data_IF_007668115981
#
_entry.id   IF_007668115981
#
_cell.length_a   1.000
_cell.length_b   1.000
_cell.length_c   1.000
_cell.angle_alpha   90.00
_cell.angle_beta   90.00
_cell.angle_gamma   90.00
#
_symmetry.space_group_name_H-M   'P 1'
#
loop_
_entity.id
_entity.type
_entity.pdbx_description
1 polymer ?
#
# COMPACT_ATOMS: atom_id res chain seq x y z
N UNK A 1 -18.29 3.98 42.34
CA UNK A 1 -16.93 3.25 41.11
C UNK A 1 -17.65 2.08 40.81
N UNK A 2 -17.92 1.97 39.32
CA UNK A 2 -18.55 0.78 38.18
C UNK A 2 -17.29 -0.29 38.78
N UNK A 3 -18.01 -1.49 38.67
CA UNK A 3 -17.16 -2.89 39.22
C UNK A 3 -16.80 -2.90 37.99
N UNK A 4 -15.26 -2.68 37.68
CA UNK A 4 -14.06 -3.69 36.39
C UNK A 4 -14.74 -4.76 36.71
N UNK A 5 -15.78 -5.85 36.22
CA UNK A 5 -15.47 -6.82 35.89
C UNK A 5 -14.41 -7.75 35.00
N UNK A 6 -13.76 -8.81 35.55
CA UNK A 6 -12.65 -9.20 35.08
C UNK A 6 -13.67 -10.17 34.20
N UNK A 7 -13.53 -9.88 32.91
CA UNK A 7 -13.75 -10.81 32.27
C UNK A 7 -13.00 -11.75 31.60
N UNK A 8 -13.07 -13.12 32.23
CA UNK A 8 -11.85 -14.68 31.31
C UNK A 8 -12.54 -14.17 30.11
N UNK A 9 -10.82 -14.20 29.01
CA UNK A 9 -11.43 -13.93 27.76
C UNK A 9 -11.38 -15.47 27.10
N UNK A 10 -11.27 -16.86 27.88
CA UNK A 10 -11.82 -17.69 27.70
C UNK A 10 -13.04 -18.84 27.18
N UNK A 11 -13.84 -17.61 28.15
CA UNK A 11 -15.19 -17.97 28.28
C UNK A 11 -15.90 -17.14 27.02
N UNK A 12 -15.50 -16.50 26.14
CA UNK A 12 -15.69 -15.80 24.74
C UNK A 12 -15.31 -17.35 23.41
N UNK A 13 -14.49 -18.09 23.71
CA UNK A 13 -14.69 -19.46 22.46
C UNK A 13 -15.74 -20.20 23.00
N UNK A 14 -16.16 -20.57 22.45
CA UNK A 14 -17.80 -20.75 21.94
C UNK A 14 -17.60 -22.37 22.02
N UNK A 15 -17.62 -23.32 22.19
CA UNK A 15 -17.46 -24.57 22.16
C UNK A 15 -18.74 -25.66 21.45
N UNK A 16 -18.99 -25.68 20.12
CA UNK A 16 -20.58 -26.41 19.95
C UNK A 16 -21.00 -27.68 20.87
N UNK A 17 -20.29 -28.11 21.26
CA UNK A 17 -20.51 -29.62 21.70
C UNK A 17 -20.75 -29.18 23.42
N UNK A 18 -19.79 -28.35 24.41
CA UNK A 18 -19.64 -27.76 26.04
C UNK A 18 -21.33 -27.20 25.17
N UNK A 19 -21.81 -26.38 24.70
CA UNK A 19 -22.87 -25.74 24.19
C UNK A 19 -24.13 -26.10 24.45
N UNK A 20 -23.48 -27.58 23.42
CA UNK A 20 -24.85 -28.11 23.26
C UNK A 20 -25.36 -29.07 24.74
N UNK A 21 -24.29 -29.07 25.06
CA UNK A 21 -24.24 -30.13 26.29
C UNK A 21 -25.30 -29.56 27.59
N UNK A 22 -24.72 -28.29 27.44
CA UNK A 22 -25.64 -27.57 28.63
C UNK A 22 -27.00 -27.07 28.72
N UNK A 23 -27.28 -26.62 27.37
CA UNK A 23 -28.43 -26.94 26.43
C UNK A 23 -29.09 -27.85 27.05
N UNK A 24 -29.01 -29.56 27.09
CA UNK A 24 -29.43 -30.49 27.18
C UNK A 24 -30.37 -30.66 28.59
N UNK A 25 -28.58 -30.47 29.42
CA UNK A 25 -28.84 -30.42 30.92
C UNK A 25 -29.38 -29.56 31.78
N UNK A 26 -29.87 -28.61 31.32
CA UNK A 26 -30.98 -28.16 31.39
C UNK A 26 -32.24 -27.63 31.13
N UNK A 27 -32.59 -27.98 30.09
CA UNK A 27 -33.84 -28.73 29.17
C UNK A 27 -34.56 -29.93 29.25
N UNK A 28 -33.70 -30.86 29.42
CA UNK A 28 -34.05 -32.33 29.36
C UNK A 28 -34.12 -33.00 30.77
N UNK A 29 -32.80 -32.60 31.27
CA UNK A 29 -32.16 -32.86 33.09
C UNK A 29 -32.88 -32.39 33.80
N UNK A 30 -33.43 -31.05 33.74
CA UNK A 30 -33.75 -29.96 34.51
C UNK A 30 -32.86 -29.39 35.52
N UNK A 31 -31.61 -29.13 35.17
CA UNK A 31 -30.60 -28.51 35.84
C UNK A 31 -30.41 -27.31 36.30
N UNK A 32 -30.07 -26.70 37.58
CA UNK A 32 -30.49 -25.11 36.98
C UNK A 32 -29.46 -24.37 36.11
N UNK A 33 -29.86 -23.14 35.87
CA UNK A 33 -29.01 -22.69 34.45
C UNK A 33 -27.73 -22.37 34.58
N UNK A 34 -27.58 -21.80 36.15
CA UNK A 34 -26.46 -21.43 36.81
C UNK A 34 -25.12 -22.55 36.90
N UNK A 35 -26.01 -23.49 37.46
CA UNK A 35 -25.43 -25.02 37.77
C UNK A 35 -24.88 -25.55 36.31
N UNK A 36 -25.54 -25.79 35.40
CA UNK A 36 -25.12 -26.14 33.96
C UNK A 36 -24.05 -25.14 32.88
N UNK A 37 -24.13 -23.73 33.70
CA UNK A 37 -23.24 -22.87 32.59
C UNK A 37 -21.78 -22.69 33.42
N UNK A 38 -21.72 -23.16 34.52
CA UNK A 38 -20.42 -23.62 35.45
C UNK A 38 -19.99 -24.79 35.08
N UNK A 39 -20.77 -25.89 34.90
CA UNK A 39 -20.46 -27.76 34.78
C UNK A 39 -19.42 -27.50 33.02
N UNK A 40 -20.04 -27.02 32.31
CA UNK A 40 -19.83 -26.98 31.05
C UNK A 40 -18.96 -25.76 30.84
N UNK A 41 -18.18 -24.85 31.17
CA UNK A 41 -17.80 -23.61 31.03
C UNK A 41 -18.39 -22.88 30.03
N UNK A 42 -19.47 -22.73 30.50
CA UNK A 42 -20.27 -21.46 29.57
C UNK A 42 -20.71 -20.73 30.16
N UNK A 43 -20.85 -19.42 29.38
CA UNK A 43 -21.60 -17.91 30.17
C UNK A 43 -23.08 -17.88 30.11
N UNK A 44 -23.16 -17.90 31.00
CA UNK A 44 -24.83 -17.86 31.09
C UNK A 44 -25.97 -17.08 30.72
N UNK A 45 -25.33 -15.93 29.83
CA UNK A 45 -25.97 -15.13 29.20
C UNK A 45 -26.11 -15.67 27.91
N UNK A 46 -24.92 -16.29 27.38
CA UNK A 46 -24.85 -16.86 26.15
C UNK A 46 -25.81 -18.48 26.23
N UNK A 47 -25.52 -19.37 27.19
CA UNK A 47 -26.29 -20.05 27.49
C UNK A 47 -27.73 -19.74 27.49
N UNK A 48 -28.49 -18.69 28.01
CA UNK A 48 -29.86 -18.33 27.95
C UNK A 48 -30.58 -18.49 26.84
N UNK A 49 -29.64 -17.42 25.75
CA UNK A 49 -29.63 -16.85 24.51
C UNK A 49 -30.42 -18.49 23.94
N UNK A 50 -29.26 -19.35 24.09
CA UNK A 50 -29.33 -20.52 23.08
C UNK A 50 -30.99 -21.39 23.46
N UNK A 51 -31.13 -21.64 24.64
CA UNK A 51 -32.02 -22.36 25.24
C UNK A 51 -33.39 -21.62 24.75
N UNK A 52 -33.55 -19.82 24.87
CA UNK A 52 -34.52 -19.80 24.01
C UNK A 52 -34.44 -20.02 22.62
N UNK A 53 -33.84 -19.81 22.35
CA UNK A 53 -34.04 -19.99 20.46
C UNK A 53 -34.19 -21.46 20.66
N UNK A 54 -33.07 -22.37 21.15
CA UNK A 54 -33.69 -24.09 21.22
C UNK A 54 -35.20 -24.34 21.36
N UNK A 55 -35.85 -23.65 22.38
CA UNK A 55 -37.22 -23.87 22.83
C UNK A 55 -37.85 -23.68 22.15
N UNK A 56 -37.84 -22.80 21.93
CA UNK A 56 -38.86 -21.80 20.31
C UNK A 56 -39.06 -22.54 18.88
N UNK A 57 -37.76 -23.66 18.62
CA UNK A 57 -37.85 -24.45 17.69
C UNK A 57 -39.29 -25.74 17.60
N UNK A 58 -39.46 -25.86 16.40
CA UNK A 58 -40.29 -27.66 15.98
C UNK A 58 -39.14 -28.27 15.85
N UNK A 59 -39.91 -29.71 17.09
CA UNK A 59 -38.91 -30.99 16.82
C UNK A 59 -38.25 -31.08 15.64
N UNK A 60 -38.55 -31.09 14.45
CA UNK A 60 -37.93 -31.28 13.34
C UNK A 60 -36.75 -30.16 12.88
N UNK A 61 -37.06 -28.81 13.21
CA UNK A 61 -35.89 -28.15 13.19
C UNK A 61 -34.84 -27.76 14.12
N UNK A 62 -35.03 -28.88 15.91
CA UNK A 62 -34.02 -28.80 16.43
C UNK A 62 -33.11 -30.08 15.86
N UNK A 63 -33.26 -30.51 15.15
CA UNK A 63 -32.20 -31.53 14.54
C UNK A 63 -31.21 -30.91 13.62
N UNK A 64 -31.57 -29.63 12.89
CA UNK A 64 -30.64 -29.01 12.15
C UNK A 64 -30.10 -27.64 12.71
N UNK A 65 -30.62 -27.35 14.17
CA UNK A 65 -30.55 -26.29 15.05
C UNK A 65 -28.52 -26.32 15.41
N UNK A 66 -27.64 -25.35 14.55
CA UNK A 66 -26.33 -25.22 15.16
C UNK A 66 -25.91 -24.34 16.55
N UNK A 67 -25.31 -25.08 17.60
CA UNK A 67 -24.57 -24.14 18.62
C UNK A 67 -23.81 -23.47 18.12
N UNK A 68 -23.60 -22.82 17.24
CA UNK A 68 -22.52 -21.95 16.80
C UNK A 68 -22.99 -20.35 17.05
N UNK A 69 -21.77 -19.54 17.15
CA UNK A 69 -22.13 -18.43 17.09
C UNK A 69 -22.86 -18.16 15.36
N UNK A 70 -23.62 -17.48 15.23
CA UNK A 70 -24.63 -16.43 14.24
C UNK A 70 -23.91 -15.10 13.70
N UNK A 71 -22.50 -15.43 13.54
CA UNK A 71 -21.99 -13.59 13.12
C UNK A 71 -22.31 -13.22 11.68
N UNK A 72 -22.73 -13.91 10.69
CA UNK A 72 -23.37 -13.75 9.76
C UNK A 72 -24.56 -13.07 9.66
N UNK A 73 -25.36 -12.89 11.12
CA UNK A 73 -27.03 -12.42 10.67
C UNK A 73 -26.56 -10.82 10.20
N UNK A 74 -25.74 -10.25 10.29
CA UNK A 74 -25.13 -8.81 10.18
C UNK A 74 -24.13 -8.52 8.96
N UNK A 75 -24.40 -9.83 8.19
CA UNK A 75 -23.28 -9.42 6.68
C UNK A 75 -24.31 -8.50 5.83
N UNK A 76 -23.93 -7.35 5.66
CA UNK A 76 -24.67 -6.60 4.29
C UNK A 76 -24.30 -6.65 3.05
N UNK A 77 -23.28 -7.68 2.92
CA UNK A 77 -23.00 -8.27 1.45
C UNK A 77 -23.25 -9.82 1.41
N UNK A 78 -23.75 -10.42 0.15
CA UNK A 78 -23.20 -11.81 0.13
C UNK A 78 -21.49 -12.08 -0.29
N UNK A 79 -21.76 -13.33 -0.34
CA UNK A 79 -20.19 -14.09 -0.59
C UNK A 79 -20.00 -13.10 -2.01
N UNK A 80 -20.66 -13.68 -3.37
CA UNK A 80 -20.65 -13.30 -4.14
C UNK A 80 -20.54 -11.62 -4.65
N UNK A 81 -20.60 -11.21 -3.98
CA UNK A 81 -21.13 -9.81 -4.01
C UNK A 81 -19.47 -9.01 -3.37
N UNK A 82 -19.04 -9.81 -2.43
CA UNK A 82 -17.95 -9.45 -1.69
C UNK A 82 -16.60 -10.19 -2.78
N UNK A 83 -16.51 -10.83 -3.52
CA UNK A 83 -15.61 -11.32 -4.09
C UNK A 83 -15.79 -10.83 -5.66
N UNK A 84 -16.66 -10.15 -5.69
CA UNK A 84 -17.05 -9.36 -6.86
C UNK A 84 -15.98 -7.78 -6.74
N UNK A 85 -16.25 -7.47 -5.34
CA UNK A 85 -15.58 -6.44 -4.60
C UNK A 85 -14.23 -6.16 -4.45
N UNK A 86 -13.76 -7.53 -3.90
CA UNK A 86 -12.14 -7.70 -4.24
C UNK A 86 -11.91 -8.11 -5.55
N UNK A 87 -12.48 -8.44 -6.71
CA UNK A 87 -12.12 -8.69 -7.91
C UNK A 87 -11.39 -7.28 -8.71
N UNK A 88 -12.62 -6.43 -8.32
CA UNK A 88 -12.36 -4.48 -8.08
C UNK A 88 -10.78 -4.04 -8.26
N UNK A 89 -10.96 -4.63 -6.90
CA UNK A 89 -9.77 -3.51 -5.89
C UNK A 89 -8.68 -4.13 -6.45
N UNK A 90 -8.52 -5.32 -6.89
CA UNK A 90 -7.22 -6.52 -7.58
C UNK A 90 -7.18 -5.36 -8.72
N UNK A 91 -8.12 -5.69 -9.62
CA UNK A 91 -7.87 -4.83 -10.64
C UNK A 91 -7.79 -3.60 -11.07
N UNK A 92 -8.30 -2.45 -9.82
CA UNK A 92 -7.53 -1.13 -9.92
C UNK A 92 -6.53 -0.87 -9.42
N UNK A 93 -6.04 -1.77 -8.45
CA UNK A 93 -4.57 -1.75 -8.26
C UNK A 93 -3.78 -2.09 -9.84
N UNK A 94 -4.14 -3.13 -9.83
CA UNK A 94 -3.13 -3.50 -11.42
C UNK A 94 -3.00 -2.50 -12.26
N UNK A 95 -4.12 -1.80 -12.42
CA UNK A 95 -3.95 -0.39 -13.09
C UNK A 95 -3.44 1.20 -12.61
N UNK A 96 -2.41 0.40 -11.62
CA UNK A 96 -2.10 1.68 -10.34
C UNK A 96 -3.07 2.79 -10.21
N UNK A 97 -4.47 2.10 -10.36
CA UNK A 97 -5.37 3.30 -9.11
C UNK A 97 -5.95 2.19 -8.12
N UNK A 98 -4.90 1.72 -7.63
CA UNK A 98 -5.39 1.01 -6.19
C UNK A 98 -6.32 2.33 -5.31
N UNK A 99 -7.64 1.48 -4.76
CA UNK A 99 -8.19 2.07 -3.82
C UNK A 99 -7.12 2.66 -2.45
N UNK A 100 -7.72 3.86 -1.42
CA UNK A 100 -7.30 3.79 -0.44
C UNK A 100 -8.68 3.45 0.71
N UNK A 101 -8.01 2.82 1.84
CA UNK A 101 -9.28 2.24 3.22
C UNK A 101 -10.47 3.63 2.88
N UNK A 102 -10.38 4.81 2.98
CA UNK A 102 -11.42 5.72 2.52
C UNK A 102 -12.31 5.12 1.72
N UNK A 103 -11.70 5.21 0.31
CA UNK A 103 -12.58 5.16 -1.00
C UNK A 103 -13.09 3.43 -1.09
N UNK A 104 -12.33 2.72 -0.28
CA UNK A 104 -12.95 1.24 0.02
C UNK A 104 -14.04 1.03 0.38
N UNK A 105 -13.85 1.93 1.80
CA UNK A 105 -15.82 1.99 2.37
C UNK A 105 -16.49 2.94 1.52
N UNK A 106 -15.91 3.94 1.07
CA UNK A 106 -17.19 4.25 0.55
C UNK A 106 -17.78 3.97 -0.94
N UNK A 107 -16.96 3.24 -1.35
CA UNK A 107 -17.31 2.02 -2.78
C UNK A 107 -18.45 1.16 -2.32
N UNK A 108 -17.91 0.63 -1.10
CA UNK A 108 -19.35 -0.51 -0.26
C UNK A 108 -20.35 0.11 0.18
N UNK A 109 -20.25 1.32 0.67
CA UNK A 109 -21.36 2.15 0.93
C UNK A 109 -22.18 2.59 -0.21
N UNK A 110 -21.98 3.00 -1.44
CA UNK A 110 -22.71 3.13 -2.99
C UNK A 110 -22.87 1.86 -3.70
N UNK A 111 -21.76 0.73 -3.32
CA UNK A 111 -22.42 -0.62 -4.29
C UNK A 111 -23.47 -1.05 -3.49
N UNK A 112 -23.84 -0.99 -1.77
CA UNK A 112 -24.50 -1.27 -0.87
C UNK A 112 -25.86 -0.55 -1.56
N UNK A 113 -25.79 0.84 -1.52
CA UNK A 113 -27.19 1.24 -2.27
C UNK A 113 -27.61 1.43 -3.14
N UNK A 114 -26.76 1.34 -3.98
CA UNK A 114 -27.26 0.41 -5.79
C UNK A 114 -27.75 -0.75 -5.61
N UNK A 115 -27.54 -1.80 -4.83
CA UNK A 115 -28.24 -2.91 -4.94
C UNK A 115 -28.87 -3.15 -3.53
N UNK A 116 -29.86 -1.78 -3.32
CA UNK A 116 -30.46 -1.48 -2.25
C UNK A 116 -30.60 -2.53 -1.27
N UNK A 117 -29.34 -2.70 -0.37
CA UNK A 117 -28.96 -3.89 0.88
C UNK A 117 -29.33 -3.14 1.83
N UNK A 118 -29.77 -3.93 2.53
CA UNK A 118 -30.01 -3.49 4.15
C UNK A 118 -28.46 -3.20 4.91
N UNK A 119 -28.33 -2.00 5.31
CA UNK A 119 -26.83 -2.03 5.51
C UNK A 119 -27.27 -0.78 7.20
N UNK A 120 -25.91 -0.37 7.91
CA UNK A 120 -26.52 0.06 9.06
C UNK A 120 -26.58 1.47 8.80
N UNK A 121 -26.83 2.42 9.18
CA UNK A 121 -28.07 4.12 9.04
C UNK A 121 -26.55 4.99 9.15
N UNK A 122 -25.37 4.49 9.83
CA UNK A 122 -24.37 5.52 9.84
C UNK A 122 -23.90 5.86 8.61
N UNK A 123 -23.80 4.34 7.73
CA UNK A 123 -23.19 4.45 6.57
C UNK A 123 -23.56 5.44 5.72
N UNK A 124 -24.92 6.21 5.65
CA UNK A 124 -25.90 7.16 5.26
C UNK A 124 -24.71 8.58 5.85
N UNK A 125 -25.35 8.77 7.42
CA UNK A 125 -24.34 9.81 7.60
C UNK A 125 -22.56 9.85 7.38
N UNK A 126 -22.30 8.82 7.47
CA UNK A 126 -20.77 8.85 6.95
C UNK A 126 -20.20 9.07 5.48
N UNK A 127 -21.63 8.83 4.77
CA UNK A 127 -21.19 8.12 3.04
C UNK A 127 -19.63 7.20 2.85
N UNK A 128 -19.97 6.58 4.11
CA UNK A 128 -18.80 5.46 3.60
C UNK A 128 -19.51 3.97 5.05
N UNK A 129 -18.83 2.63 4.30
CA UNK A 129 -19.03 1.90 5.31
C UNK A 129 -18.53 2.15 6.62
N UNK A 130 -18.63 1.47 7.54
CA UNK A 130 -18.27 1.36 9.01
C UNK A 130 -16.89 0.33 9.01
N UNK A 131 -16.18 0.76 10.27
CA UNK A 131 -14.57 0.41 9.95
C UNK A 131 -14.76 -1.22 10.97
N UNK A 132 -15.83 -1.81 11.48
CA UNK A 132 -16.01 -3.14 11.84
C UNK A 132 -16.19 -3.71 10.45
N UNK A 133 -16.75 -3.27 9.35
CA UNK A 133 -17.31 -3.89 8.24
C UNK A 133 -15.59 -4.46 7.49
N UNK A 134 -15.26 -2.99 7.18
CA UNK A 134 -13.30 -3.06 7.15
C UNK A 134 -12.57 -3.86 7.37
N UNK A 135 -12.74 -3.98 8.92
CA UNK A 135 -11.84 -5.03 9.34
C UNK A 135 -11.98 -6.36 9.41
N UNK A 136 -13.74 -6.72 9.20
CA UNK A 136 -13.81 -8.03 8.66
C UNK A 136 -14.24 -8.43 7.11
N UNK A 137 -14.32 -7.39 6.61
CA UNK A 137 -13.58 -7.55 4.97
C UNK A 137 -12.56 -8.23 4.54
N UNK A 138 -11.41 -7.41 5.09
CA UNK A 138 -10.20 -8.03 5.36
C UNK A 138 -9.12 -8.83 5.89
N UNK A 139 -10.17 -9.50 6.72
CA UNK A 139 -10.42 -10.63 7.35
C UNK A 139 -10.43 -11.72 6.72
N UNK A 140 -11.35 -12.04 6.10
CA UNK A 140 -12.27 -12.08 4.90
C UNK A 140 -11.76 -13.13 3.73
N UNK A 141 -10.94 -11.85 3.34
CA UNK A 141 -10.42 -11.46 2.00
C UNK A 141 -8.97 -11.35 1.96
N UNK A 142 -7.62 -12.70 2.38
CA UNK A 142 -6.52 -11.95 2.68
C UNK A 142 -5.60 -12.25 1.43
N UNK A 143 -6.37 -11.86 0.24
CA UNK A 143 -5.59 -11.60 -1.31
C UNK A 143 -4.79 -10.05 -0.78
N UNK A 144 -5.92 -9.45 -0.58
CA UNK A 144 -5.66 -8.11 -0.22
C UNK A 144 -4.85 -7.15 0.61
N UNK A 145 -3.68 -6.41 0.84
CA UNK A 145 -3.28 -6.18 1.71
C UNK A 145 -3.33 -4.54 1.98
N UNK A 146 -3.02 -3.21 2.94
CA UNK A 146 -3.00 -2.06 2.36
C UNK A 146 -1.14 -2.27 2.19
N UNK A 147 -0.73 -1.63 1.55
CA UNK A 147 0.47 -1.24 1.33
C UNK A 147 0.91 0.52 0.50
N UNK A 148 1.88 0.90 0.93
CA UNK A 148 2.20 2.20 0.43
C UNK A 148 2.66 2.17 -1.00
N UNK A 149 1.75 2.96 -1.42
CA UNK A 149 2.32 2.54 -2.97
C UNK A 149 3.39 3.71 -3.49
N UNK A 150 4.75 3.24 -4.47
CA UNK A 150 5.19 4.13 -4.88
C UNK A 150 4.99 5.03 -5.92
N UNK A 151 5.56 6.14 -5.68
CA UNK A 151 5.19 7.24 -6.97
C UNK A 151 6.07 6.50 -8.03
N UNK A 152 5.10 6.27 -9.08
CA UNK A 152 5.04 6.49 -10.52
C UNK A 152 4.86 7.00 -11.82
N UNK A 153 5.52 8.01 -11.88
CA UNK A 153 5.09 8.77 -12.99
C UNK A 153 4.00 7.95 -14.12
N UNK A 154 2.82 8.40 -14.89
CA UNK A 154 2.53 8.37 -15.90
C UNK A 154 3.27 7.77 -17.18
N UNK A 155 4.38 8.90 -17.28
CA UNK A 155 5.52 8.16 -18.76
C UNK A 155 6.21 6.65 -18.48
N UNK A 156 6.22 6.71 -17.21
CA UNK A 156 7.06 5.67 -16.69
C UNK A 156 6.31 3.98 -16.62
N UNK A 157 5.28 4.41 -16.50
CA UNK A 157 4.09 3.12 -16.73
C UNK A 157 3.80 3.38 -18.15
N UNK A 158 3.72 3.72 -18.96
CA UNK A 158 3.64 3.54 -20.46
C UNK A 158 4.63 3.00 -21.09
N UNK A 159 6.06 3.81 -20.68
CA UNK A 159 6.94 3.23 -21.05
C UNK A 159 7.87 2.12 -21.14
N UNK A 160 7.43 1.17 -19.64
CA UNK A 160 7.05 0.08 -19.34
C UNK A 160 6.42 -0.86 -19.18
N UNK A 161 5.61 -0.50 -20.38
CA UNK A 161 4.27 -1.68 -21.50
C UNK A 161 5.38 -2.64 -22.24
N UNK A 162 4.52 -4.04 -22.34
CA UNK A 162 5.04 -5.24 -23.22
C UNK A 162 5.69 -4.35 -24.46
N UNK A 163 4.69 -3.57 -25.24
CA UNK A 163 5.21 -3.44 -26.67
C UNK A 163 6.17 -2.41 -26.82
N UNK A 164 6.34 -1.37 -25.74
CA UNK A 164 7.50 -0.44 -26.05
C UNK A 164 8.62 -1.18 -25.23
N UNK A 165 8.63 -1.96 -24.47
CA UNK A 165 10.11 -2.89 -23.85
C UNK A 165 10.19 -3.77 -25.08
N UNK A 166 9.39 -4.17 -25.52
CA UNK A 166 9.78 -5.41 -27.06
C UNK A 166 10.19 -4.46 -28.05
N UNK A 167 9.67 -3.36 -28.17
CA UNK A 167 10.30 -2.35 -29.56
C UNK A 167 11.76 -1.99 -29.27
N UNK A 168 11.95 -1.77 -27.93
CA UNK A 168 13.33 -0.85 -27.40
C UNK A 168 14.11 -2.11 -27.66
N UNK A 169 14.21 -3.35 -26.70
CA UNK A 169 15.08 -4.74 -27.42
C UNK A 169 15.27 -5.15 -28.63
N UNK A 170 14.07 -5.22 -29.17
CA UNK A 170 14.26 -5.17 -31.25
C UNK A 170 15.25 -4.38 -31.44
N UNK A 171 15.10 -2.90 -30.67
CA UNK A 171 15.97 -2.07 -31.48
C UNK A 171 17.70 -2.16 -31.40
N UNK A 172 17.52 -2.35 -29.81
CA UNK A 172 19.01 -2.95 -28.99
C UNK A 172 19.65 -3.89 -29.94
N UNK A 173 18.76 -5.10 -30.11
CA UNK A 173 19.52 -6.19 -30.84
C UNK A 173 19.64 -6.00 -31.80
N UNK A 174 18.93 -5.47 -32.98
CA UNK A 174 19.32 -4.88 -34.68
C UNK A 174 20.51 -4.02 -34.69
N UNK A 175 20.83 -2.80 -33.31
CA UNK A 175 22.12 -2.77 -33.20
C UNK A 175 23.12 -3.12 -33.17
N UNK A 176 22.95 -3.58 -31.69
CA UNK A 176 23.97 -4.86 -31.61
C UNK A 176 24.63 -5.77 -32.59
N UNK A 177 23.66 -6.73 -33.29
CA UNK A 177 24.38 -7.30 -34.53
C UNK A 177 24.48 -6.62 -35.52
N UNK A 178 24.71 -5.22 -35.76
CA UNK A 178 25.00 -4.43 -36.43
C UNK A 178 26.50 -4.09 -36.53
N UNK A 179 26.60 -3.50 -35.38
CA UNK A 179 27.82 -2.62 -34.94
C UNK A 179 28.75 -3.43 -33.75
N UNK A 180 28.44 -4.51 -33.36
CA UNK A 180 29.02 -5.41 -32.01
C UNK A 180 29.75 -4.74 -31.24
N UNK A 181 28.86 -3.81 -30.20
CA UNK A 181 29.65 -3.10 -29.63
C UNK A 181 30.09 -3.84 -28.56
N UNK A 182 31.18 -3.86 -28.07
CA UNK A 182 32.01 -4.62 -26.99
C UNK A 182 31.58 -3.65 -25.85
N UNK A 183 31.84 -4.44 -24.70
CA UNK A 183 31.81 -3.95 -23.43
C UNK A 183 32.48 -3.25 -22.29
N UNK A 184 33.22 -2.83 -23.01
CA UNK A 184 34.01 -1.67 -22.71
C UNK A 184 33.84 -0.33 -23.43
N UNK A 185 32.51 -0.37 -24.08
CA UNK A 185 31.65 0.49 -25.46
C UNK A 185 30.46 0.75 -25.02
N UNK A 186 29.90 -0.19 -23.74
CA UNK A 186 28.57 -0.11 -23.74
C UNK A 186 28.22 0.39 -22.41
N UNK A 187 27.57 1.80 -22.15
CA UNK A 187 27.53 2.47 -21.10
C UNK A 187 26.06 2.14 -20.49
N UNK A 188 25.76 2.27 -19.30
CA UNK A 188 24.71 2.61 -18.45
C UNK A 188 24.89 4.42 -17.83
N UNK A 189 23.41 4.99 -18.31
CA UNK A 189 23.66 6.33 -17.35
C UNK A 189 22.95 6.23 -17.16
N UNK A 190 22.84 6.75 -15.27
CA UNK A 190 21.64 7.02 -14.43
C UNK A 190 21.66 8.34 -13.58
N UNK A 191 20.60 9.02 -13.62
CA UNK A 191 20.58 10.13 -12.84
C UNK A 191 20.04 10.36 -10.85
N UNK A 192 20.80 10.52 -10.37
CA UNK A 192 20.44 10.56 -8.83
C UNK A 192 20.43 12.15 -8.32
N UNK A 193 19.00 12.58 -7.78
CA UNK A 193 19.22 13.79 -7.12
C UNK A 193 19.94 14.14 -5.55
N UNK A 194 20.75 14.95 -5.93
CA UNK A 194 22.07 14.96 -4.47
C UNK A 194 21.35 16.32 -3.94
N UNK A 195 20.70 16.46 -2.86
CA UNK A 195 20.41 17.58 -2.09
C UNK A 195 21.71 17.68 -1.20
N UNK A 196 21.66 19.51 -0.88
CA UNK A 196 22.67 19.40 -0.11
C UNK A 196 21.48 19.94 1.32
N UNK A 197 20.48 19.27 1.46
CA UNK A 197 19.91 19.69 2.89
C UNK A 197 19.96 18.14 3.77
N UNK A 198 20.55 17.92 5.09
CA UNK A 198 20.40 16.75 5.28
C UNK A 198 19.21 16.21 5.82
N UNK A 199 19.23 15.26 4.84
CA UNK A 199 17.87 14.60 5.19
C UNK A 199 17.61 13.50 6.23
N UNK A 200 18.64 12.99 7.09
CA UNK A 200 18.53 12.72 8.33
C UNK A 200 19.41 13.22 9.48
N UNK A 201 19.03 14.38 10.20
CA UNK A 201 19.09 14.51 11.11
C UNK A 201 19.39 13.76 12.08
N UNK A 202 20.92 13.46 12.49
CA UNK A 202 21.55 12.73 13.62
C UNK A 202 20.56 12.72 14.95
N UNK A 203 20.49 11.38 15.58
CA UNK A 203 19.50 11.33 17.19
C UNK A 203 20.09 11.78 17.47
N UNK A 204 19.42 13.12 18.36
CA UNK A 204 19.85 13.87 19.48
C UNK A 204 19.29 13.39 20.54
N UNK A 205 20.11 13.50 21.68
CA UNK A 205 19.80 13.57 23.35
C UNK A 205 18.47 14.32 24.01
N UNK A 206 17.23 14.38 24.02
CA UNK A 206 16.35 14.89 24.54
C UNK A 206 15.49 14.75 25.37
N UNK A 207 15.00 15.47 26.30
CA UNK A 207 14.10 14.99 27.88
C UNK A 207 13.17 14.16 27.49
N UNK A 208 12.89 13.02 28.20
CA UNK A 208 12.08 11.87 27.88
C UNK A 208 10.34 12.36 28.04
N UNK A 209 9.56 12.08 26.94
CA UNK A 209 8.50 12.31 27.12
C UNK A 209 7.60 13.79 25.79
N UNK A 210 8.97 14.62 24.96
CA UNK A 210 9.31 15.67 23.95
C UNK A 210 8.69 14.93 22.72
N UNK A 211 7.24 14.59 22.08
CA UNK A 211 7.27 14.02 20.69
C UNK A 211 7.80 15.37 19.85
N UNK A 212 7.74 16.60 20.12
CA UNK A 212 8.33 17.24 18.43
C UNK A 212 9.83 18.12 19.24
N UNK A 213 10.83 17.80 18.53
CA UNK A 213 11.95 18.18 18.61
C UNK A 213 12.27 19.22 17.34
N UNK A 214 12.67 20.25 17.49
CA UNK A 214 13.20 21.10 16.57
C UNK A 214 14.75 21.07 16.69
N UNK A 215 15.18 20.93 14.98
CA UNK A 215 16.22 20.95 14.80
C UNK A 215 16.36 22.11 13.72
N UNK A 216 17.07 22.85 13.63
CA UNK A 216 17.41 24.63 13.11
C UNK A 216 18.21 23.50 12.03
N UNK A 217 17.58 23.60 10.55
CA UNK A 217 18.44 23.19 9.85
C UNK A 217 19.16 24.49 8.30
N UNK A 218 20.09 24.50 8.15
CA UNK A 218 20.50 26.31 7.79
C UNK A 218 19.92 26.53 6.72
N UNK A 219 19.01 26.11 6.09
CA UNK A 219 18.20 26.28 4.61
C UNK A 219 16.61 25.57 4.91
N UNK A 220 15.62 26.13 4.74
CA UNK A 220 14.41 25.82 4.32
C UNK A 220 14.22 24.90 3.48
N UNK A 221 14.60 24.89 2.59
CA UNK A 221 14.75 24.07 1.30
C UNK A 221 15.72 24.22 0.46
N UNK A 222 16.35 22.72 0.28
CA UNK A 222 17.55 22.61 -0.66
C UNK A 222 17.84 22.39 -1.66
N UNK A 223 18.73 23.23 -3.00
CA UNK A 223 18.77 23.41 -4.06
C UNK A 223 19.51 21.58 -4.71
N UNK A 224 18.45 21.06 -5.39
CA UNK A 224 18.72 19.91 -5.55
C UNK A 224 19.98 20.22 -6.68
N UNK A 225 20.79 19.53 -6.70
CA UNK A 225 22.03 19.14 -8.07
C UNK A 225 21.57 17.57 -8.64
N UNK A 226 21.46 17.82 -9.64
CA UNK A 226 21.36 16.38 -10.68
C UNK A 226 22.67 15.53 -10.80
N UNK A 227 23.44 14.36 -10.10
CA UNK A 227 24.33 13.95 -10.95
C UNK A 227 24.36 12.96 -11.79
N UNK A 228 24.66 13.00 -12.49
CA UNK A 228 24.73 11.82 -13.26
C UNK A 228 25.98 10.99 -13.67
N UNK A 229 25.50 9.76 -13.22
CA UNK A 229 26.86 8.83 -13.03
C UNK A 229 26.84 7.98 -14.63
N UNK A 230 27.68 7.44 -14.95
CA UNK A 230 27.82 6.52 -16.02
C UNK A 230 29.00 5.47 -16.28
N UNK A 231 28.28 4.41 -15.98
CA UNK A 231 29.40 2.70 -16.10
C UNK A 231 29.24 2.15 -16.99
N UNK A 232 30.46 1.58 -17.43
CA UNK A 232 30.19 0.26 -18.30
C UNK A 232 30.07 -0.86 -18.00
N UNK A 233 30.21 -1.70 -18.33
CA UNK A 233 29.84 -3.55 -18.29
C UNK A 233 31.26 -3.95 -17.60
N UNK A 234 32.44 -3.18 -18.12
CA UNK A 234 33.55 -3.73 -17.41
C UNK A 234 34.20 -2.54 -16.19
N UNK A 235 33.30 -2.18 -15.75
CA UNK A 235 33.24 -1.33 -14.32
C UNK A 235 34.10 -0.45 -14.57
N UNK A 236 34.46 0.12 -15.30
CA UNK A 236 34.92 1.61 -16.07
C UNK A 236 33.50 2.77 -15.87
N UNK A 237 34.18 4.01 -15.03
CA UNK A 237 33.41 4.86 -14.94
C UNK A 237 33.82 6.24 -15.98
N UNK A 238 32.78 6.99 -16.29
CA UNK A 238 32.81 8.44 -16.70
C UNK A 238 32.78 9.32 -15.97
N UNK A 239 33.89 10.03 -15.46
CA UNK A 239 33.45 11.14 -14.35
C UNK A 239 32.28 11.78 -14.00
N UNK A 240 31.44 11.78 -12.66
CA UNK A 240 30.15 12.41 -12.77
C UNK A 240 29.90 13.62 -13.04
N UNK A 241 28.66 13.98 -13.94
CA UNK A 241 28.17 15.29 -14.47
C UNK A 241 27.44 15.83 -13.95
N UNK A 242 28.00 17.07 -13.32
CA UNK A 242 26.74 17.54 -12.35
C UNK A 242 25.86 19.13 -13.20
N UNK A 243 24.45 18.82 -12.89
CA UNK A 243 23.54 20.08 -13.40
C UNK A 243 23.16 20.44 -11.86
N UNK A 244 23.46 22.05 -12.42
CA UNK A 244 23.05 23.04 -10.83
C UNK A 244 22.12 23.58 -11.64
N UNK A 245 20.98 23.41 -10.72
CA UNK A 245 19.89 24.33 -10.71
C UNK A 245 19.71 26.09 -10.25
N UNK A 246 20.74 26.73 -11.40
CA UNK A 246 20.82 28.29 -11.10
C UNK A 246 21.18 28.25 -12.93
N UNK A 247 20.80 30.09 -12.25
CA UNK A 247 20.78 30.67 -13.79
C UNK A 247 23.07 30.89 -13.73
N UNK A 248 23.87 30.76 -13.39
CA UNK A 248 25.03 31.15 -13.11
C UNK A 248 25.75 30.34 -12.98
N UNK A 249 26.59 29.96 -13.80
CA UNK A 249 27.74 28.87 -13.16
C UNK A 249 28.91 29.23 -12.35
N UNK A 250 29.38 28.87 -11.28
CA UNK A 250 30.71 29.30 -10.86
C UNK A 250 31.93 28.34 -10.70
N UNK A 251 32.56 27.92 -10.66
CA UNK A 251 33.36 27.14 -11.09
C UNK A 251 33.86 26.02 -9.89
N UNK A 252 34.02 27.49 -8.28
CA UNK A 252 33.80 26.67 -6.80
C UNK A 252 32.41 25.75 -6.56
N UNK A 253 31.42 25.57 -7.48
CA UNK A 253 30.59 24.61 -7.40
C UNK A 253 31.49 22.76 -7.64
N UNK A 254 32.81 22.99 -8.19
CA UNK A 254 33.53 21.66 -8.30
C UNK A 254 34.12 21.55 -7.24
N UNK A 255 34.30 22.61 -6.39
CA UNK A 255 35.43 22.28 -5.15
C UNK A 255 34.76 20.51 -4.41
N UNK A 256 35.69 20.20 -4.23
CA UNK A 256 35.99 19.13 -3.84
C UNK A 256 35.37 17.79 -4.60
N UNK A 257 35.14 18.06 -5.61
CA UNK A 257 34.09 16.94 -6.37
C UNK A 257 35.57 15.94 -7.38
N UNK A 258 35.13 15.19 -7.74
CA UNK A 258 36.15 14.13 -8.16
C UNK A 258 36.75 14.66 -9.57
N UNK A 259 38.15 13.86 -9.74
CA UNK A 259 38.76 14.47 -11.11
C UNK A 259 38.20 13.81 -11.95
N UNK A 260 38.48 15.25 -13.23
CA UNK A 260 37.45 15.01 -14.33
C UNK A 260 35.96 15.36 -14.51
N UNK A 261 35.08 15.66 -13.10
CA UNK A 261 33.85 16.22 -13.36
C UNK A 261 33.79 17.37 -13.87
N UNK A 262 32.29 17.15 -14.74
CA UNK A 262 31.84 18.30 -15.56
C UNK A 262 30.76 18.99 -14.76
N UNK A 263 30.48 20.12 -14.84
CA UNK A 263 29.74 20.48 -14.71
C UNK A 263 28.95 21.31 -15.42
N UNK A 264 27.39 21.81 -15.18
CA UNK A 264 26.55 23.06 -15.74
C UNK A 264 25.13 23.60 -14.59
N UNK A 265 25.22 24.57 -15.24
CA UNK A 265 24.16 25.55 -14.64
C UNK A 265 23.11 25.85 -15.28
N UNK A 266 21.98 25.22 -14.60
CA UNK A 266 20.83 24.87 -16.28
C UNK A 266 20.22 26.15 -17.08
N UNK A 267 20.55 27.28 -16.07
CA UNK A 267 19.77 28.46 -16.67
C UNK A 267 18.72 28.87 -16.06
N UNK A 268 18.06 28.29 -15.26
CA UNK A 268 16.77 28.50 -15.04
C UNK A 268 17.02 28.13 -13.17
N UNK A 269 16.89 29.09 -12.05
CA UNK A 269 16.90 29.02 -10.70
C UNK A 269 15.62 28.15 -10.25
N UNK A 270 16.27 26.73 -9.43
CA UNK A 270 15.79 25.68 -9.26
C UNK A 270 15.16 24.37 -9.83
N UNK A 271 15.56 24.59 -11.69
CA UNK A 271 15.62 23.61 -12.03
C UNK A 271 16.87 23.12 -12.23
N UNK A 272 17.39 21.22 -12.15
CA UNK A 272 18.51 20.71 -12.13
C UNK A 272 18.24 19.95 -13.32
N UNK A 273 16.82 20.01 -13.83
CA UNK A 273 16.52 18.65 -15.05
C UNK A 273 17.00 18.53 -16.03
N UNK A 274 18.07 17.03 -16.25
CA UNK A 274 18.53 16.58 -17.77
C UNK A 274 17.83 17.75 -18.61
N UNK A 275 17.62 18.59 -20.14
CA UNK A 275 17.24 18.28 -21.47
C UNK A 275 18.09 17.76 -22.58
N UNK A 276 17.74 17.93 -23.15
CA UNK A 276 18.68 17.33 -24.57
C UNK A 276 19.79 18.35 -24.66
N UNK A 277 19.73 19.36 -24.64
CA UNK A 277 20.86 20.24 -24.48
C UNK A 277 21.74 20.04 -23.82
N UNK A 278 21.43 19.18 -22.52
CA UNK A 278 22.79 19.02 -21.64
C UNK A 278 23.26 17.81 -21.97
N UNK A 279 22.31 16.37 -22.96
CA UNK A 279 22.81 15.63 -23.04
C UNK A 279 24.30 15.42 -23.69
N UNK A 280 25.19 15.60 -22.98
CA UNK A 280 26.58 15.44 -23.16
C UNK A 280 27.32 16.16 -24.47
N UNK A 281 28.00 17.18 -24.35
CA UNK A 281 28.53 17.75 -25.26
C UNK A 281 29.86 17.24 -25.58
N UNK A 282 29.71 16.08 -26.74
CA UNK A 282 31.00 15.27 -26.58
C UNK A 282 30.52 14.88 -28.32
N UNK A 283 31.68 15.73 -29.10
CA UNK A 283 31.22 14.88 -31.00
C UNK A 283 31.99 13.80 -30.37
N UNK A 284 31.93 12.65 -29.81
CA UNK A 284 32.86 11.65 -29.75
C UNK A 284 32.15 10.39 -29.10
N UNK A 285 30.83 10.18 -28.61
CA UNK A 285 29.96 9.79 -28.21
C UNK A 285 28.27 9.75 -28.38
N UNK A 286 27.89 9.31 -29.61
CA UNK A 286 26.53 9.37 -30.03
C UNK A 286 25.73 8.23 -29.37
N UNK A 287 25.10 9.53 -28.14
CA UNK A 287 23.78 9.27 -27.05
C UNK A 287 22.87 8.37 -28.21
N UNK A 288 22.52 7.34 -28.38
CA UNK A 288 20.73 7.00 -28.97
C UNK A 288 19.95 6.76 -27.80
N UNK A 289 19.46 8.35 -28.09
CA UNK A 289 18.58 8.59 -26.94
C UNK A 289 16.78 8.31 -27.81
N UNK A 290 16.33 6.84 -27.79
CA UNK A 290 15.02 6.65 -28.28
C UNK A 290 13.76 7.79 -27.44
N UNK A 291 13.67 8.90 -28.12
CA UNK A 291 12.42 9.93 -27.57
C UNK A 291 11.50 9.37 -28.51
N UNK A 292 10.18 9.00 -28.41
CA UNK A 292 9.06 8.82 -28.52
C UNK A 292 8.48 10.25 -28.63
N UNK A 293 8.74 10.74 -29.61
CA UNK A 293 8.07 12.13 -29.39
C UNK A 293 6.72 12.15 -30.18
N UNK A 294 5.43 12.12 -29.05
CA UNK A 294 4.12 12.13 -29.61
C UNK A 294 3.78 13.69 -29.76
N UNK A 295 3.60 13.46 -31.21
CA UNK A 295 3.41 14.61 -32.04
C UNK A 295 1.57 15.23 -31.35
N UNK A 296 1.25 16.08 -30.62
CA UNK A 296 -0.25 16.30 -30.46
C UNK A 296 -0.93 16.67 -32.03
N UNK A 297 -1.89 15.91 -32.41
CA UNK A 297 -2.89 16.13 -33.64
C UNK A 297 -3.63 17.29 -32.67
#
# INVERSE_FOLDING_TARGET
MPRKRKSDPSLYALDEENMKAAVMAHLKDGMPMRSAATLHAVQKSTLSRYCKAYSALADEEKVAFRFTPRYDVKKVFSSEMEDSLESYILLSSRMNYGLTKKRTKKLAWEFAKANTLKYPKSWDDNEAAGEDWYKGFMERHTRISLRRPESTSLHRNLGFSRAAVDTFYKHLEELQSKFHFPADRTYNMDETGLSNVQQKCPKVLCPKGVKQLGATTSQERGKLVTMVGTINAMRSFIPPYLIFGRTRFVERLLDGAPPGTKAVASGKPGNAWMTTEYSMPSNELSCATVQTEVTPA
#
